data_IF_392793731670
#
_entry.id   IF_392793731670
#
_cell.length_a   1.000
_cell.length_b   1.000
_cell.length_c   1.000
_cell.angle_alpha   90.00
_cell.angle_beta   90.00
_cell.angle_gamma   90.00
#
_symmetry.space_group_name_H-M   'P 1'
#
loop_
_entity.id
_entity.type
_entity.pdbx_description
1 polymer ?
#
# COMPACT_ATOMS: atom_id res chain seq x y z
N UNK A 1 -16.16 3.73 11.92
CA UNK A 1 -14.47 3.92 11.43
C UNK A 1 -14.05 5.54 11.63
N UNK A 2 -13.11 5.76 12.25
CA UNK A 2 -13.14 7.54 12.80
C UNK A 2 -10.95 7.39 13.15
N UNK A 3 -10.57 7.99 12.38
CA UNK A 3 -9.45 8.10 11.71
C UNK A 3 -8.51 9.15 11.25
N UNK A 4 -7.60 9.81 11.77
CA UNK A 4 -7.27 11.57 10.93
C UNK A 4 -7.16 11.26 9.43
N UNK A 5 -6.54 10.02 8.77
CA UNK A 5 -5.91 9.33 7.50
C UNK A 5 -6.72 8.77 6.75
N UNK A 6 -7.63 9.28 6.01
CA UNK A 6 -9.24 8.09 5.08
C UNK A 6 -8.79 8.28 3.47
N UNK A 7 -8.90 7.04 3.99
CA UNK A 7 -8.77 6.64 2.44
C UNK A 7 -9.82 5.95 1.76
N UNK A 8 -10.55 6.13 0.69
CA UNK A 8 -11.46 5.33 0.22
C UNK A 8 -11.38 4.47 -1.28
N UNK A 9 -11.36 3.29 -1.46
CA UNK A 9 -11.09 2.31 -2.67
C UNK A 9 -12.90 2.69 -3.52
N UNK A 10 -12.49 3.35 -4.67
CA UNK A 10 -13.63 3.33 -5.30
C UNK A 10 -13.80 2.65 -6.56
N UNK A 11 -14.83 1.42 -7.20
CA UNK A 11 -15.04 1.51 -8.13
C UNK A 11 -16.46 2.29 -9.09
N UNK A 12 -15.79 2.75 -9.88
CA UNK A 12 -16.43 4.59 -10.31
C UNK A 12 -16.83 5.00 -9.55
N UNK A 13 -18.23 5.35 -9.51
CA UNK A 13 -18.88 6.22 -8.43
C UNK A 13 -19.16 5.71 -7.20
N UNK A 14 -18.68 4.40 -6.94
CA UNK A 14 -19.41 3.87 -5.64
C UNK A 14 -17.82 3.55 -5.03
N UNK A 15 -17.71 3.57 -3.80
CA UNK A 15 -17.27 3.58 -2.62
C UNK A 15 -16.81 1.75 -2.21
N UNK A 16 -16.56 1.21 -2.49
CA UNK A 16 -16.29 -0.06 -1.96
C UNK A 16 -15.46 -0.41 -0.80
N UNK A 17 -14.77 0.00 -0.43
CA UNK A 17 -14.30 0.31 0.97
C UNK A 17 -13.72 1.36 1.19
N UNK A 18 -13.57 1.87 2.99
CA UNK A 18 -12.95 3.22 3.71
C UNK A 18 -12.10 2.59 4.75
N UNK A 19 -11.11 3.04 4.61
CA UNK A 19 -10.02 2.52 5.44
C UNK A 19 -9.53 3.95 6.43
N UNK A 20 -9.25 3.89 7.63
CA UNK A 20 -8.82 5.21 8.18
C UNK A 20 -7.73 4.74 9.71
N UNK A 21 -6.70 5.18 9.50
CA UNK A 21 -5.71 5.28 10.74
C UNK A 21 -5.29 6.72 10.83
N UNK A 22 -5.12 6.78 12.59
CA UNK A 22 -4.46 8.35 12.62
C UNK A 22 -3.14 8.30 12.39
N UNK A 23 -2.37 7.51 11.63
CA UNK A 23 -0.87 7.14 10.89
C UNK A 23 -0.90 6.50 9.79
N UNK A 24 -0.57 7.79 9.08
CA UNK A 24 -0.26 7.59 7.69
C UNK A 24 0.46 6.37 6.79
N UNK A 25 1.17 5.77 7.90
CA UNK A 25 2.11 4.70 7.24
C UNK A 25 0.94 3.56 7.37
N UNK A 26 0.45 3.16 8.74
CA UNK A 26 -0.92 2.41 8.69
C UNK A 26 -1.79 2.39 7.20
N UNK A 27 -2.35 3.54 7.54
CA UNK A 27 -3.70 3.92 6.52
C UNK A 27 -3.33 3.28 5.56
N UNK A 28 -1.70 4.04 4.84
CA UNK A 28 -1.42 3.55 3.80
C UNK A 28 -1.24 1.43 3.69
N UNK A 29 -0.70 1.02 5.18
CA UNK A 29 -1.05 -0.89 4.69
C UNK A 29 -1.91 -0.80 4.81
N UNK A 30 -3.43 -0.59 5.50
CA UNK A 30 -4.52 -1.01 5.17
C UNK A 30 -5.30 -1.08 4.31
N UNK A 31 -4.93 0.30 3.11
CA UNK A 31 -5.32 0.14 1.93
C UNK A 31 -4.97 -0.83 0.88
N UNK A 32 -3.78 -1.19 1.17
CA UNK A 32 -2.48 -1.75 0.50
C UNK A 32 -3.15 -3.29 0.34
N UNK A 33 -3.42 -3.56 1.90
CA UNK A 33 -3.98 -5.25 2.52
C UNK A 33 -5.30 -5.12 1.57
N UNK A 34 -6.07 -4.41 1.64
CA UNK A 34 -7.22 -4.49 1.10
C UNK A 34 -7.00 -4.89 -0.29
N UNK A 35 -5.94 -4.32 -1.04
CA UNK A 35 -6.16 -4.62 -2.32
C UNK A 35 -5.31 -6.18 -2.49
N UNK A 36 -4.74 -6.55 -1.80
CA UNK A 36 -4.15 -7.95 -1.70
C UNK A 36 -4.91 -9.05 -1.51
N UNK A 37 -6.10 -8.66 -0.55
CA UNK A 37 -6.63 -9.80 0.11
C UNK A 37 -8.07 -9.93 -1.05
N UNK A 38 -8.61 -8.55 -1.72
CA UNK A 38 -9.85 -8.42 -2.25
C UNK A 38 -10.00 -8.33 -3.87
N UNK A 39 -8.49 -7.59 -4.68
CA UNK A 39 -8.51 -7.52 -5.56
C UNK A 39 -6.76 -8.14 -6.23
N UNK A 40 -6.91 -9.16 -6.12
CA UNK A 40 -5.70 -9.75 -6.43
C UNK A 40 -4.08 -8.92 -6.63
N UNK A 41 -3.81 -8.15 -5.94
CA UNK A 41 -3.02 -7.25 -6.22
C UNK A 41 -1.29 -7.77 -6.42
N UNK A 42 -1.30 -8.66 -5.92
CA UNK A 42 0.01 -9.03 -5.71
C UNK A 42 0.46 -9.56 -7.23
N UNK A 43 -0.69 -10.42 -7.80
CA UNK A 43 -0.44 -11.49 -9.40
C UNK A 43 -0.52 -10.16 -10.22
N UNK A 44 -0.70 -8.76 -9.52
CA UNK A 44 -0.41 -8.08 -10.91
C UNK A 44 0.85 -7.31 -10.55
N UNK A 45 1.74 -7.41 -9.43
CA UNK A 45 2.87 -6.74 -9.31
C UNK A 45 3.88 -7.77 -9.77
N UNK A 46 3.62 -9.12 -9.09
CA UNK A 46 4.67 -10.18 -9.77
C UNK A 46 5.56 -9.58 -10.93
N UNK A 47 7.33 -10.30 -11.19
CA UNK A 47 7.57 -10.84 -9.75
C UNK A 47 7.82 -10.10 -8.42
N UNK A 48 7.90 -10.44 -7.35
CA UNK A 48 7.99 -9.98 -5.87
C UNK A 48 10.48 -10.58 -6.03
N UNK A 49 10.83 -9.16 -5.42
CA UNK A 49 10.22 -8.27 -4.43
C UNK A 49 9.92 -7.38 -5.71
N UNK A 50 8.79 -6.42 -5.66
CA UNK A 50 8.22 -5.69 -5.96
C UNK A 50 8.91 -3.87 -6.51
N UNK A 51 9.67 -3.63 -6.72
CA UNK A 51 10.55 -2.49 -7.22
C UNK A 51 10.57 -1.30 -7.85
N UNK A 52 9.38 -0.62 -8.07
CA UNK A 52 9.15 0.48 -9.41
C UNK A 52 9.85 1.73 -8.64
N UNK A 53 11.23 1.57 -7.74
CA UNK A 53 12.22 2.68 -8.12
C UNK A 53 13.51 1.70 -8.50
N UNK A 54 14.79 2.59 -7.40
CA UNK A 54 15.95 1.85 -7.72
C UNK A 54 16.85 1.05 -6.69
N UNK A 55 15.98 1.53 -5.46
CA UNK A 55 16.43 0.52 -3.78
C UNK A 55 15.68 0.05 -3.63
N UNK A 56 14.58 0.61 -3.40
CA UNK A 56 14.28 -0.14 -1.68
C UNK A 56 12.80 -0.81 -2.82
N UNK A 57 12.48 -2.17 -2.38
CA UNK A 57 11.48 -2.75 -2.36
C UNK A 57 9.86 -2.30 -1.74
N UNK A 58 9.13 -1.94 -2.90
CA UNK A 58 7.58 -1.39 -2.47
C UNK A 58 7.12 -2.40 -1.59
N UNK A 59 6.62 -3.35 -2.40
CA UNK A 59 6.02 -4.64 -1.68
C UNK A 59 7.34 -5.96 -1.49
N UNK A 60 7.22 -6.31 -0.97
CA UNK A 60 8.43 -8.14 -0.28
C UNK A 60 7.34 -8.96 0.09
N UNK A 61 8.45 -10.14 -0.20
CA UNK A 61 7.70 -11.61 -0.01
C UNK A 61 8.51 -12.26 1.56
N UNK A 62 9.62 -11.53 1.41
CA UNK A 62 10.55 -11.49 2.99
C UNK A 62 10.55 -10.25 3.43
N UNK A 63 10.81 -9.62 4.53
CA UNK A 63 11.41 -8.57 5.33
C UNK A 63 12.87 -8.38 5.06
N UNK A 64 13.41 -8.79 3.61
CA UNK A 64 14.27 -8.88 3.65
C UNK A 64 14.67 -7.50 2.38
N UNK A 65 15.92 -6.36 2.72
CA UNK A 65 16.16 -5.46 1.85
C UNK A 65 16.74 -6.21 0.20
N UNK A 66 16.05 -5.74 -1.12
CA UNK A 66 16.34 -5.90 -2.12
C UNK A 66 17.71 -6.67 -2.86
N UNK A 67 19.00 -6.15 -2.11
CA UNK A 67 19.97 -6.63 -2.75
C UNK A 67 20.87 -7.63 -1.34
N UNK A 68 19.84 -8.27 -0.67
CA UNK A 68 20.17 -9.44 0.05
C UNK A 68 20.65 -9.26 1.33
N UNK A 69 21.09 -7.63 1.55
CA UNK A 69 21.98 -6.76 2.86
C UNK A 69 21.28 -6.71 3.51
N UNK A 70 20.83 -7.48 4.79
CA UNK A 70 20.10 -7.07 5.55
C UNK A 70 18.42 -6.63 5.70
N UNK A 71 18.35 -6.05 6.77
CA UNK A 71 16.32 -6.38 7.09
C UNK A 71 15.23 -5.33 5.81
N UNK A 72 14.69 -5.18 5.29
CA UNK A 72 13.68 -4.00 5.19
C UNK A 72 13.73 -2.87 6.32
N UNK A 73 13.97 -2.25 6.09
CA UNK A 73 13.31 -0.94 6.78
C UNK A 73 11.93 -0.02 6.86
N UNK A 74 11.77 -0.08 8.23
CA UNK A 74 10.43 0.94 8.18
C UNK A 74 8.87 0.19 7.44
N UNK A 75 8.92 -0.74 7.70
CA UNK A 75 8.02 -2.06 7.05
C UNK A 75 6.42 -1.81 8.10
N UNK A 76 5.94 -2.20 7.03
CA UNK A 76 4.29 -2.82 7.56
C UNK A 76 4.08 -4.33 7.40
N UNK A 77 4.02 -5.53 8.11
CA UNK A 77 3.81 -6.56 7.86
C UNK A 77 2.32 -6.46 7.47
N UNK A 78 2.24 -6.67 5.94
CA UNK A 78 0.59 -7.05 5.74
C UNK A 78 0.00 -8.58 5.68
N UNK A 79 -1.03 -9.10 5.10
CA UNK A 79 -1.65 -10.38 5.47
C UNK A 79 -0.97 -10.92 4.00
N UNK A 80 -1.13 -12.54 4.33
CA UNK A 80 -0.42 -13.48 3.28
C UNK A 80 1.52 -13.03 3.69
N UNK A 81 1.50 -12.55 4.24
CA UNK A 81 2.95 -12.83 4.50
C UNK A 81 3.90 -11.86 3.65
N UNK A 82 3.41 -10.67 3.25
CA UNK A 82 3.98 -9.31 2.86
C UNK A 82 4.31 -8.33 3.22
N UNK A 83 5.24 -7.77 2.53
CA UNK A 83 6.00 -6.41 3.51
C UNK A 83 5.71 -5.18 3.07
N UNK A 84 5.60 -3.90 3.02
CA UNK A 84 4.87 -2.80 2.49
C UNK A 84 6.36 -1.87 3.30
N UNK A 85 6.86 -1.01 2.49
CA UNK A 85 8.02 -0.17 2.89
C UNK A 85 6.69 1.24 2.99
N UNK A 86 7.17 1.64 3.75
CA UNK A 86 5.95 3.00 4.41
C UNK A 86 6.82 4.28 4.77
N UNK A 87 8.04 4.30 4.50
CA UNK A 87 8.68 5.64 4.63
C UNK A 87 8.99 6.54 3.77
N UNK A 88 7.56 6.99 3.61
CA UNK A 88 7.29 8.31 2.35
C UNK A 88 6.89 9.28 3.33
N UNK A 89 7.08 10.92 2.43
CA UNK A 89 6.28 11.46 2.98
C UNK A 89 5.27 11.19 2.00
N UNK A 90 4.12 12.19 2.79
CA UNK A 90 2.80 12.40 2.46
C UNK A 90 2.04 12.20 1.20
N UNK A 91 2.77 12.84 -0.01
CA UNK A 91 2.22 12.62 -1.16
C UNK A 91 2.93 11.44 -1.80
N UNK A 92 4.20 10.86 -1.42
CA UNK A 92 4.56 9.58 -2.48
C UNK A 92 3.51 8.36 -1.58
N UNK A 93 3.13 8.55 -0.15
CA UNK A 93 2.11 7.69 0.09
C UNK A 93 0.32 7.79 -1.09
N UNK A 94 0.32 8.67 -0.81
CA UNK A 94 -0.90 8.83 -1.71
C UNK A 94 -0.89 8.24 -3.61
N UNK A 95 0.42 8.32 -3.82
CA UNK A 95 0.85 8.07 -4.90
C UNK A 95 0.93 7.07 -5.16
N UNK A 96 1.40 5.95 -4.15
CA UNK A 96 1.76 4.85 -4.22
C UNK A 96 0.58 3.83 -3.54
N UNK A 97 -0.65 4.35 -2.94
CA UNK A 97 -2.03 3.63 -2.85
C UNK A 97 -2.25 3.67 -4.60
N UNK A 98 -2.42 4.93 -4.95
CA UNK A 98 -3.25 5.45 -6.22
C UNK A 98 -2.84 4.66 -7.24
N UNK A 99 -1.48 4.22 -7.40
CA UNK A 99 -0.84 3.46 -8.28
C UNK A 99 -1.27 2.01 -8.30
N UNK A 100 -1.37 1.71 -7.06
CA UNK A 100 -1.80 -0.35 -6.67
C UNK A 100 -3.51 0.21 -6.98
N UNK A 101 -4.57 0.55 -6.37
CA UNK A 101 -5.70 0.65 -6.82
C UNK A 101 -5.59 0.55 -8.65
N UNK A 102 -5.26 1.58 -8.97
CA UNK A 102 -5.24 1.62 -10.69
C UNK A 102 -4.84 0.82 -11.25
N UNK A 103 -4.26 -0.39 -10.67
CA UNK A 103 -3.47 -1.49 -11.18
C UNK A 103 -4.14 -2.52 -11.05
N UNK A 104 -5.55 -2.78 -10.12
CA UNK A 104 -6.36 -3.15 -9.67
C UNK A 104 -8.11 -2.84 -10.56
N UNK A 105 -7.49 -1.50 -11.31
CA UNK A 105 -8.59 -1.46 -12.00
C UNK A 105 -9.92 -0.50 -11.19
N UNK A 106 -8.93 0.06 -10.19
CA UNK A 106 -9.69 1.02 -8.82
C UNK A 106 -9.28 2.41 -9.15
N UNK A 107 -10.54 3.14 -8.41
CA UNK A 107 -9.84 4.74 -8.00
C UNK A 107 -9.50 4.78 -6.64
N UNK A 108 -8.63 5.69 -5.90
CA UNK A 108 -9.08 6.25 -4.63
C UNK A 108 -9.15 7.60 -4.25
N UNK A 109 -10.14 7.70 -3.03
CA UNK A 109 -10.29 9.35 -2.66
C UNK A 109 -9.37 9.20 -1.05
N UNK A 110 -8.75 10.45 -1.35
CA UNK A 110 -8.16 10.86 0.15
C UNK A 110 -9.03 12.02 1.28
N UNK A 111 -9.28 11.51 2.10
CA UNK A 111 -9.64 12.75 3.40
C UNK A 111 -9.34 12.88 4.91
N UNK A 112 -9.85 13.74 5.43
CA UNK A 112 -8.87 14.56 6.41
C UNK A 112 -7.49 14.76 6.56
N UNK A 113 -6.48 14.69 6.87
CA UNK A 113 -4.82 15.26 6.75
C UNK A 113 -4.03 14.69 6.09
N UNK A 114 -4.50 13.80 5.10
CA UNK A 114 -3.79 13.83 3.23
C UNK A 114 -3.39 14.98 2.41
#
# INVERSE_FOLDING_TARGET
MTGEYVIKIMNADTAIATLADDNQSDAMAEATDYLIENHDLISVLEPLPYVPGRKNALINDQPVHPDGKGEMRTYRELTNGYYLFTSFNKKDKKRHVQRFAERCGLEVEFEGGW
#
